data_IF_047193520815
#
_entry.id   IF_047193520815
#
_cell.length_a   1.000
_cell.length_b   1.000
_cell.length_c   1.000
_cell.angle_alpha   90.00
_cell.angle_beta   90.00
_cell.angle_gamma   90.00
#
_symmetry.space_group_name_H-M   'P 1'
#
loop_
_entity.id
_entity.type
_entity.pdbx_description
1 polymer ?
#
# COMPACT_ATOMS: atom_id res chain seq x y z
N UNK A 1 14.59 7.26 22.79
CA UNK A 1 13.30 7.59 23.51
C UNK A 1 12.07 7.01 22.22
N UNK A 2 11.52 6.01 22.98
CA UNK A 2 11.41 4.77 21.66
C UNK A 2 9.69 3.94 22.22
N UNK A 3 9.58 4.61 23.96
CA UNK A 3 8.21 4.34 24.58
C UNK A 3 7.03 4.23 23.75
N UNK A 4 6.67 5.77 23.33
CA UNK A 4 5.79 5.65 22.03
C UNK A 4 5.65 5.00 20.85
N UNK A 5 6.79 5.00 20.23
CA UNK A 5 7.23 4.62 18.79
C UNK A 5 7.29 3.27 18.34
N UNK A 6 7.49 2.46 20.04
CA UNK A 6 8.20 0.82 18.94
C UNK A 6 6.76 0.64 19.00
N UNK A 7 7.37 -0.55 17.54
CA UNK A 7 6.47 -1.53 16.78
C UNK A 7 5.29 -2.35 17.79
N UNK A 8 4.04 -3.18 17.62
CA UNK A 8 3.49 -3.53 18.44
C UNK A 8 3.38 -5.36 17.76
N UNK A 9 3.84 -6.02 17.09
CA UNK A 9 4.16 -7.43 16.23
C UNK A 9 2.53 -8.08 15.83
N UNK A 10 2.09 -7.94 17.58
CA UNK A 10 0.83 -8.59 17.83
C UNK A 10 -0.23 -8.12 17.42
N UNK A 11 -0.10 -6.37 17.26
CA UNK A 11 -0.98 -6.10 16.53
C UNK A 11 -0.99 -5.03 15.41
N UNK A 12 -0.30 -5.67 15.03
CA UNK A 12 -0.07 -4.74 13.13
C UNK A 12 -0.91 -5.56 11.91
N UNK A 13 -0.35 -4.28 11.16
CA UNK A 13 -1.47 -4.83 9.99
C UNK A 13 -0.22 -4.57 8.52
N UNK A 14 0.35 -5.08 7.62
CA UNK A 14 0.95 -4.69 6.46
C UNK A 14 -0.07 -3.84 5.09
N UNK A 15 0.28 -3.10 4.80
CA UNK A 15 -0.28 -1.64 4.07
C UNK A 15 0.63 -1.78 2.42
N UNK A 16 0.21 -2.79 1.55
CA UNK A 16 0.81 -2.20 0.33
C UNK A 16 0.13 -0.93 -0.07
N UNK A 17 0.80 -0.26 -0.96
CA UNK A 17 0.44 0.93 -1.55
C UNK A 17 0.58 0.85 -3.40
N UNK A 18 -0.45 1.06 -3.92
CA UNK A 18 -0.38 1.04 -5.35
C UNK A 18 0.45 0.13 -6.07
N UNK A 19 0.40 -1.19 -5.93
CA UNK A 19 1.37 -2.60 -6.91
C UNK A 19 0.27 -2.83 -7.55
N UNK A 20 -0.06 -2.28 -8.45
CA UNK A 20 -0.84 -2.57 -9.59
C UNK A 20 -0.11 -2.40 -11.08
N UNK A 21 -0.71 -3.47 -12.02
CA UNK A 21 0.26 -3.30 -13.09
C UNK A 21 0.70 -2.42 -13.71
N UNK A 22 -0.35 -1.45 -13.93
CA UNK A 22 -0.03 -0.35 -14.83
C UNK A 22 1.08 0.63 -14.03
N UNK A 23 1.21 0.90 -12.81
CA UNK A 23 2.51 1.01 -11.91
C UNK A 23 3.98 0.43 -11.84
N UNK A 24 3.70 -1.22 -12.08
CA UNK A 24 4.69 -1.58 -11.30
C UNK A 24 5.38 -2.88 -12.46
N UNK A 25 4.54 -3.29 -13.79
CA UNK A 25 5.21 -3.73 -14.65
C UNK A 25 6.09 -3.00 -15.96
N UNK A 26 7.48 -3.54 -15.85
CA UNK A 26 8.03 -2.96 -17.29
C UNK A 26 7.17 -2.65 -18.49
N UNK A 27 7.38 -1.59 -19.06
CA UNK A 27 6.67 -1.24 -20.44
C UNK A 27 5.02 -0.74 -20.09
N UNK A 28 4.52 -0.38 -18.51
CA UNK A 28 3.28 -0.47 -18.42
C UNK A 28 3.33 1.25 -18.75
N UNK A 29 2.13 1.17 -18.73
CA UNK A 29 1.40 3.20 -19.16
C UNK A 29 1.86 4.06 -18.34
N UNK A 30 2.07 3.48 -17.39
CA UNK A 30 2.32 4.51 -16.14
C UNK A 30 3.44 4.21 -15.22
N UNK A 31 4.39 3.01 -15.54
CA UNK A 31 5.36 2.45 -14.98
C UNK A 31 6.03 3.41 -14.46
N UNK A 32 6.50 3.40 -12.83
CA UNK A 32 6.88 3.78 -11.59
C UNK A 32 8.49 2.62 -11.54
N UNK A 33 9.57 3.37 -12.32
CA UNK A 33 10.73 2.39 -12.46
C UNK A 33 11.25 2.36 -10.81
N UNK A 34 11.78 1.05 -10.79
CA UNK A 34 12.21 0.40 -9.23
C UNK A 34 11.17 -0.23 -8.24
N UNK A 35 10.01 -0.18 -9.20
CA UNK A 35 8.43 -1.10 -8.40
C UNK A 35 8.83 -2.22 -8.84
N UNK A 36 9.02 -3.06 -10.02
CA UNK A 36 9.21 -4.14 -10.20
C UNK A 36 10.30 -5.00 -9.31
N UNK A 37 11.39 -4.11 -9.38
CA UNK A 37 12.80 -4.58 -8.86
C UNK A 37 12.61 -4.87 -6.86
N UNK A 38 11.67 -4.66 -6.41
CA UNK A 38 11.45 -4.66 -5.11
C UNK A 38 10.04 -5.27 -5.15
N UNK A 39 9.65 -6.33 -5.89
CA UNK A 39 8.81 -7.03 -5.82
C UNK A 39 8.93 -8.19 -4.96
N UNK A 40 9.91 -8.90 -5.55
CA UNK A 40 10.27 -9.89 -4.64
C UNK A 40 10.02 -10.13 -2.99
N UNK A 41 10.76 -8.40 -2.74
CA UNK A 41 10.88 -8.01 -1.24
C UNK A 41 9.40 -8.26 -0.59
N UNK A 42 8.91 -7.71 -1.63
CA UNK A 42 7.12 -7.69 -0.95
C UNK A 42 6.41 -8.77 -0.73
N UNK A 43 6.96 -9.60 -1.86
CA UNK A 43 6.53 -11.54 -1.72
C UNK A 43 6.92 -11.79 -0.20
N UNK A 44 7.56 -11.78 0.06
CA UNK A 44 8.47 -12.30 1.22
C UNK A 44 7.91 -11.84 2.51
N UNK A 45 7.87 -10.82 2.24
CA UNK A 45 6.78 -9.82 3.44
C UNK A 45 5.37 -10.15 3.70
N UNK A 46 4.55 -10.82 2.43
CA UNK A 46 3.20 -11.09 2.73
C UNK A 46 3.68 -12.06 2.44
N UNK A 47 4.24 -12.89 2.22
CA UNK A 47 4.18 -14.34 2.79
C UNK A 47 4.11 -14.70 3.83
N UNK A 48 5.15 -14.13 4.89
CA UNK A 48 5.62 -14.04 6.06
C UNK A 48 4.14 -13.33 6.69
N UNK A 49 3.60 -12.94 6.39
CA UNK A 49 2.24 -11.94 6.92
C UNK A 49 1.24 -13.05 6.80
N UNK A 50 0.99 -13.38 5.66
CA UNK A 50 0.27 -14.49 5.51
C UNK A 50 0.04 -16.13 6.54
N UNK A 51 1.49 -16.44 6.38
CA UNK A 51 1.35 -17.51 7.44
C UNK A 51 1.52 -17.40 8.94
N UNK A 52 1.43 -15.95 9.20
CA UNK A 52 1.62 -15.51 10.65
C UNK A 52 0.04 -14.56 10.80
N UNK A 53 -0.73 -15.03 10.31
CA UNK A 53 -2.33 -14.30 9.69
C UNK A 53 -2.35 -12.91 10.23
N UNK A 54 -1.13 -12.33 10.06
CA UNK A 54 -1.22 -10.64 10.15
C UNK A 54 -2.10 -10.31 9.41
N UNK A 55 -2.99 -9.35 9.02
CA UNK A 55 -4.07 -8.40 8.25
C UNK A 55 -2.88 -7.43 6.81
N UNK A 56 -3.57 -8.06 5.92
CA UNK A 56 -2.99 -7.21 4.78
C UNK A 56 -4.06 -6.59 3.95
N UNK A 57 -3.84 -5.12 4.10
CA UNK A 57 -4.63 -4.20 3.47
C UNK A 57 -3.96 -3.82 1.98
N UNK A 58 -4.11 -4.19 0.23
CA UNK A 58 -3.66 -3.71 -0.85
C UNK A 58 -4.60 -2.27 -1.16
N UNK A 59 -3.85 -1.66 -0.99
CA UNK A 59 -4.47 0.21 -0.95
C UNK A 59 -3.93 0.69 -2.52
N UNK A 60 -5.10 0.26 -3.13
CA UNK A 60 -5.20 0.67 -5.14
C UNK A 60 -5.12 2.25 -5.39
N UNK A 61 -5.56 2.42 -6.36
CA UNK A 61 -5.87 3.10 -7.35
C UNK A 61 -7.22 3.08 -8.36
N UNK A 62 -7.54 3.65 -8.86
CA UNK A 62 -9.10 2.84 -10.06
C UNK A 62 -8.97 4.82 -10.62
N UNK A 63 -9.03 4.94 -12.02
CA UNK A 63 -8.97 6.23 -12.85
C UNK A 63 -10.42 5.57 -13.70
N UNK A 64 -11.45 6.53 -13.00
CA UNK A 64 -12.57 6.45 -14.06
C UNK A 64 -12.29 7.13 -15.49
N UNK A 65 -13.07 6.58 -16.54
CA UNK A 65 -12.63 6.98 -17.86
C UNK A 65 -13.08 8.51 -17.96
N UNK A 66 -13.55 9.11 -17.59
CA UNK A 66 -14.29 10.02 -17.41
C UNK A 66 -13.33 11.51 -16.83
N UNK A 67 -11.82 11.15 -16.12
CA UNK A 67 -11.81 11.73 -15.04
C UNK A 67 -12.27 12.50 -14.07
N UNK A 68 -13.58 11.79 -13.79
CA UNK A 68 -14.02 12.30 -12.63
C UNK A 68 -13.30 12.26 -11.25
N UNK A 69 -12.65 11.37 -10.88
CA UNK A 69 -12.14 10.80 -9.78
C UNK A 69 -10.43 10.70 -9.55
N UNK A 70 -9.73 11.23 -10.86
CA UNK A 70 -8.52 11.79 -11.15
C UNK A 70 -8.05 12.98 -10.37
N UNK A 71 -6.85 12.86 -9.66
CA UNK A 71 -5.61 13.90 -9.38
C UNK A 71 -5.73 15.15 -10.25
N UNK A 72 -5.61 16.06 -10.08
CA UNK A 72 -5.58 17.20 -10.89
C UNK A 72 -4.25 17.04 -12.09
N UNK A 73 -3.25 16.57 -11.25
CA UNK A 73 -1.82 16.99 -12.34
C UNK A 73 -2.12 15.50 -13.39
N UNK A 74 -3.39 14.73 -13.02
CA UNK A 74 -3.03 13.38 -14.14
C UNK A 74 -4.24 13.69 -15.29
N UNK A 75 -5.28 14.55 -14.79
CA UNK A 75 -6.45 14.63 -15.43
C UNK A 75 -6.57 15.04 -16.92
N UNK A 76 -5.51 16.05 -17.06
CA UNK A 76 -5.47 16.30 -18.67
C UNK A 76 -5.33 14.66 -19.08
N UNK A 77 -3.91 14.08 -18.59
CA UNK A 77 -3.70 12.51 -19.89
C UNK A 77 -4.99 11.72 -19.66
N UNK A 78 -5.86 11.55 -18.81
CA UNK A 78 -7.07 10.66 -18.76
C UNK A 78 -7.68 10.82 -19.20
N UNK A 79 -8.45 12.23 -19.14
CA UNK A 79 -9.21 12.92 -20.64
C UNK A 79 -8.47 13.02 -21.94
N UNK A 80 -7.45 12.60 -22.26
CA UNK A 80 -6.70 12.39 -23.85
C UNK A 80 -7.35 10.86 -24.22
N UNK A 81 -7.49 10.01 -23.42
CA UNK A 81 -7.89 8.69 -23.64
C UNK A 81 -6.62 7.65 -23.23
N UNK A 82 -6.09 8.10 -22.15
CA UNK A 82 -5.28 7.04 -21.81
C UNK A 82 -5.73 6.54 -20.41
N UNK A 83 -5.62 5.23 -20.43
CA UNK A 83 -6.03 4.36 -19.69
C UNK A 83 -5.22 4.19 -18.66
N UNK A 84 -5.19 4.60 -17.50
CA UNK A 84 -4.10 3.88 -16.47
C UNK A 84 -5.31 3.55 -15.40
N UNK A 85 -4.48 2.16 -14.72
CA UNK A 85 -5.49 1.68 -13.09
C UNK A 85 -7.14 1.40 -13.57
N UNK A 86 -7.70 1.47 -15.10
CA UNK A 86 -8.82 1.82 -15.09
C UNK A 86 -9.76 0.75 -15.07
N UNK A 87 -10.71 0.87 -14.32
CA UNK A 87 -11.54 -0.47 -13.48
C UNK A 87 -12.01 -1.52 -14.04
N UNK A 88 -11.66 -3.04 -14.16
CA UNK A 88 -11.84 -4.00 -15.10
C UNK A 88 -10.84 -4.26 -16.11
N UNK A 89 -9.57 -3.92 -15.98
CA UNK A 89 -8.36 -3.72 -16.67
C UNK A 89 -7.40 -4.71 -15.98
N UNK A 90 -6.76 -5.71 -16.99
CA UNK A 90 -5.74 -5.98 -16.47
C UNK A 90 -4.61 -5.05 -15.61
N UNK A 91 -4.66 -3.41 -15.91
CA UNK A 91 -3.71 -2.50 -15.39
C UNK A 91 -3.98 -2.03 -13.99
N UNK A 92 -5.53 -2.45 -13.77
CA UNK A 92 -5.59 -2.04 -12.15
C UNK A 92 -5.86 -3.14 -11.66
N UNK A 93 -5.90 -4.16 -11.81
CA UNK A 93 -5.31 -5.38 -10.71
C UNK A 93 -3.91 -5.18 -10.34
N UNK A 94 -3.88 -6.20 -8.94
CA UNK A 94 -2.33 -6.43 -8.52
C UNK A 94 -1.28 -7.23 -9.12
N UNK A 95 -0.24 -6.76 -9.55
CA UNK A 95 1.22 -7.87 -9.69
C UNK A 95 0.45 -9.18 -8.79
N UNK A 96 0.82 -10.02 -10.25
CA UNK A 96 0.60 -11.54 -9.81
C UNK A 96 1.35 -12.20 -9.11
N UNK A 97 2.40 -11.83 -8.32
CA UNK A 97 3.63 -12.27 -7.66
C UNK A 97 3.27 -11.88 -6.29
N UNK A 98 2.15 -10.91 -5.55
CA UNK A 98 1.90 -10.27 -4.23
C UNK A 98 1.13 -10.83 -4.08
N UNK A 99 -0.38 -11.17 -5.23
CA UNK A 99 -1.49 -11.85 -5.10
C UNK A 99 -1.76 -13.53 -3.86
N UNK A 100 -2.70 -13.53 -3.42
CA UNK A 100 -2.59 -14.68 -2.83
C UNK A 100 -2.82 -15.84 -3.24
N UNK A 101 -2.54 -17.05 -3.43
CA UNK A 101 -3.23 -18.39 -4.01
C UNK A 101 -4.01 -18.72 -4.68
N UNK A 102 -5.42 -18.30 -3.29
CA UNK A 102 -6.39 -18.50 -4.12
C UNK A 102 -7.34 -17.03 -4.05
N UNK A 103 -7.26 -15.97 -4.98
CA UNK A 103 -7.54 -14.79 -4.41
C UNK A 103 -8.90 -14.43 -5.14
N UNK A 104 -9.42 -13.91 -4.39
CA UNK A 104 -11.09 -13.60 -4.86
C UNK A 104 -11.09 -12.32 -5.43
N UNK A 105 -12.01 -12.31 -6.80
CA UNK A 105 -12.22 -11.20 -7.56
C UNK A 105 -12.66 -10.19 -6.54
N UNK A 106 -11.94 -8.57 -6.68
CA UNK A 106 -12.51 -7.50 -6.19
C UNK A 106 -13.27 -6.80 -7.28
N UNK A 107 -14.47 -6.57 -6.85
CA UNK A 107 -15.49 -5.69 -7.72
C UNK A 107 -14.83 -4.14 -8.10
N UNK A 108 -14.85 -3.72 -8.59
CA UNK A 108 -14.46 -2.85 -9.07
C UNK A 108 -15.35 -1.34 -8.47
N UNK A 109 -16.77 -2.23 -8.61
CA UNK A 109 -17.68 -0.80 -8.12
C UNK A 109 -17.79 -0.75 -6.46
N UNK A 110 -17.64 -1.83 -6.16
CA UNK A 110 -17.35 -1.94 -4.62
C UNK A 110 -16.52 -1.32 -3.84
N UNK A 111 -15.40 -1.63 -4.65
CA UNK A 111 -14.30 -0.50 -4.09
C UNK A 111 -13.93 0.59 -4.43
N UNK A 112 -14.81 1.57 -5.73
CA UNK A 112 -15.26 2.69 -5.59
C UNK A 112 -16.38 3.42 -5.12
N UNK A 113 -16.72 2.55 -3.97
CA UNK A 113 -18.41 3.00 -3.48
C UNK A 113 -17.62 2.89 -1.71
N UNK A 114 -16.43 2.33 -1.68
CA UNK A 114 -15.50 2.14 -0.13
C UNK A 114 -15.79 0.99 -0.06
N UNK A 115 -15.97 0.25 -0.69
CA UNK A 115 -16.36 -1.31 -0.31
C UNK A 115 -14.76 -1.43 0.04
N UNK A 116 -14.30 -2.73 1.47
CA UNK A 116 -13.00 -3.29 1.69
C UNK A 116 -13.37 -4.83 1.28
N UNK A 117 -13.49 -5.51 0.36
CA UNK A 117 -13.64 -7.03 -0.16
C UNK A 117 -12.73 -7.72 0.65
N UNK A 118 -12.88 -8.97 1.11
CA UNK A 118 -12.12 -9.68 1.29
C UNK A 118 -11.45 -10.50 0.20
N UNK A 119 -10.03 -10.88 0.01
CA UNK A 119 -9.56 -11.33 -1.54
C UNK A 119 -8.58 -12.66 -0.67
N UNK A 120 -8.60 -12.28 0.08
CA UNK A 120 -8.02 -13.98 1.14
C UNK A 120 -8.19 -13.88 2.83
N UNK A 121 -7.95 -15.13 3.01
CA UNK A 121 -8.13 -15.28 4.63
C UNK A 121 -7.81 -14.31 5.79
N UNK A 122 -7.02 -13.64 5.44
CA UNK A 122 -6.84 -12.14 6.11
C UNK A 122 -6.12 -10.73 5.75
N UNK A 123 -7.24 -10.91 4.37
CA UNK A 123 -6.23 -9.66 3.06
C UNK A 123 -7.31 -9.23 2.19
N UNK A 124 -7.01 -8.26 2.41
CA UNK A 124 -8.41 -6.86 2.37
C UNK A 124 -8.26 -6.36 0.68
N UNK A 125 -8.83 -5.65 -0.15
CA UNK A 125 -8.28 -4.42 -1.09
C UNK A 125 -9.15 -3.71 -0.83
N UNK A 126 -8.38 -2.24 -1.00
CA UNK A 126 -8.62 -0.93 -0.06
C UNK A 126 -8.58 0.51 -1.62
N UNK A 127 -9.92 0.75 -1.91
CA UNK A 127 -9.55 1.86 -2.99
C UNK A 127 -9.67 2.80 -2.08
N UNK A 128 -8.59 4.13 -3.06
CA UNK A 128 -8.05 5.20 -1.99
C UNK A 128 -8.43 6.70 -3.58
N UNK A 129 -9.08 7.46 -3.12
CA UNK A 129 -9.57 8.74 -4.10
C UNK A 129 -8.16 9.39 -4.35
N UNK A 130 -6.70 9.29 -3.51
CA UNK A 130 -5.82 10.79 -3.04
C UNK A 130 -4.89 9.92 -2.87
N UNK A 131 -3.73 10.71 -3.21
CA UNK A 131 -2.21 10.18 -2.66
C UNK A 131 -1.71 9.18 -1.56
N UNK A 132 -3.01 9.73 -0.20
CA UNK A 132 -2.98 9.05 1.00
C UNK A 132 -3.60 7.98 1.29
N UNK A 133 -3.93 7.22 1.63
CA UNK A 133 -4.44 5.76 1.87
C UNK A 133 -5.74 6.05 2.68
N UNK A 134 -5.62 7.03 3.82
CA UNK A 134 -6.56 7.63 4.69
C UNK A 134 -7.49 8.79 4.24
N UNK A 135 -7.14 9.43 3.47
CA UNK A 135 -8.13 10.29 2.66
C UNK A 135 -9.06 9.70 2.67
N UNK A 136 -10.29 10.35 2.78
CA UNK A 136 -12.05 10.11 2.61
C UNK A 136 -11.96 8.45 2.29
N UNK A 137 -11.39 7.15 3.39
CA UNK A 137 -11.65 5.76 3.35
C UNK A 137 -11.81 5.62 4.54
N UNK A 138 -12.25 4.63 4.46
CA UNK A 138 -12.62 3.91 5.66
C UNK A 138 -11.69 3.19 6.58
N UNK A 139 -10.46 2.87 6.03
CA UNK A 139 -9.11 2.89 6.38
C UNK A 139 -9.07 2.44 8.10
N UNK A 140 -8.99 4.06 8.60
CA UNK A 140 -8.73 3.88 9.89
C UNK A 140 -9.63 3.47 10.68
N UNK A 141 -10.99 3.65 10.62
CA UNK A 141 -12.44 2.73 11.37
C UNK A 141 -11.95 1.04 11.46
N UNK A 142 -11.92 0.74 9.78
CA UNK A 142 -11.32 -0.63 10.23
C UNK A 142 -9.78 -0.72 10.77
N UNK A 143 -9.03 -0.37 10.48
CA UNK A 143 -7.64 -1.03 11.64
C UNK A 143 -8.20 -0.81 13.26
N UNK A 144 -8.83 0.18 13.62
CA UNK A 144 -9.05 0.23 14.43
C UNK A 144 -10.47 -1.17 15.40
N UNK A 145 -11.02 -1.38 14.67
CA UNK A 145 -12.29 -1.91 14.67
C UNK A 145 -11.50 -3.46 14.44
N UNK A 146 -10.28 -4.26 14.11
CA UNK A 146 -9.13 -5.31 14.46
C UNK A 146 -8.19 -4.70 15.71
N UNK A 147 -8.30 -3.79 16.27
CA UNK A 147 -7.02 -3.50 17.16
C UNK A 147 -6.01 -3.17 17.11
N UNK A 148 -5.37 -2.88 15.77
CA UNK A 148 -4.62 -2.43 14.98
C UNK A 148 -3.91 -0.82 15.67
N UNK A 149 -2.53 -1.25 15.96
CA UNK A 149 -1.88 0.03 16.18
C UNK A 149 -0.88 0.25 15.45
N UNK A 150 -0.46 -0.71 14.88
CA UNK A 150 1.09 -0.48 14.40
C UNK A 150 0.87 -1.05 12.74
N UNK A 151 1.42 -0.13 11.64
CA UNK A 151 1.20 -0.41 10.20
C UNK A 151 2.90 -0.42 9.39
N UNK A 152 2.69 -1.21 8.95
CA UNK A 152 4.00 -1.86 8.13
C UNK A 152 3.62 -1.09 6.53
N UNK A 153 4.64 -0.14 5.90
CA UNK A 153 4.30 0.09 4.64
C UNK A 153 5.69 -0.58 3.90
N UNK A 154 4.80 -1.18 2.96
CA UNK A 154 5.61 -1.37 1.02
C UNK A 154 4.67 -0.80 0.10
N UNK A 155 5.38 -0.92 -1.10
CA UNK A 155 4.50 -0.53 -1.97
C UNK A 155 5.69 0.62 -2.50
N UNK A 156 4.54 1.03 -3.80
CA UNK A 156 5.54 2.09 -4.89
C UNK A 156 4.56 3.71 -4.74
N UNK A 157 4.85 4.77 -5.03
CA UNK A 157 6.20 5.13 -4.77
C UNK A 157 6.56 5.90 -3.62
N UNK A 158 8.16 5.90 -3.22
CA UNK A 158 7.92 6.76 -1.92
C UNK A 158 7.92 8.16 -1.74
N UNK A 159 8.25 8.73 -2.62
CA UNK A 159 7.52 10.39 -2.93
C UNK A 159 6.48 11.11 -2.69
N UNK A 160 5.93 10.37 -3.14
CA UNK A 160 3.93 10.24 -3.29
C UNK A 160 3.34 9.62 -2.04
N UNK A 161 2.60 8.38 -2.71
CA UNK A 161 1.11 7.77 -1.66
C UNK A 161 1.67 7.10 -0.61
N UNK A 162 3.13 6.13 -0.42
CA UNK A 162 3.61 5.94 0.85
C UNK A 162 3.88 6.96 1.79
N UNK A 163 4.63 8.10 1.13
CA UNK A 163 5.03 8.94 2.06
C UNK A 163 3.90 9.86 2.59
N UNK A 164 3.21 10.25 1.99
CA UNK A 164 1.85 11.13 2.39
C UNK A 164 0.76 9.37 3.74
N UNK A 165 0.48 8.70 2.95
CA UNK A 165 -0.02 7.60 3.94
C UNK A 165 0.75 7.75 4.92
N UNK A 166 2.10 7.05 5.46
CA UNK A 166 2.72 7.33 6.35
C UNK A 166 2.70 8.83 7.22
N UNK A 167 2.52 9.90 6.83
CA UNK A 167 2.06 11.20 7.45
C UNK A 167 1.04 11.19 8.35
N UNK A 168 -0.29 10.81 7.39
CA UNK A 168 -1.47 10.57 7.72
C UNK A 168 -2.01 9.74 8.93
N UNK A 169 -1.15 8.18 8.76
CA UNK A 169 -1.07 7.36 9.98
C UNK A 169 -0.67 8.21 10.78
N UNK A 170 0.60 9.23 10.89
CA UNK A 170 1.12 9.05 11.92
C UNK A 170 0.48 10.46 12.53
N UNK A 171 -0.17 10.83 11.95
CA UNK A 171 -1.21 12.80 12.61
C UNK A 171 -2.38 11.43 13.14
N UNK A 172 -2.82 10.36 13.57
CA UNK A 172 -3.24 9.03 13.78
C UNK A 172 -2.92 8.53 14.94
N UNK A 173 -1.97 8.85 15.19
CA UNK A 173 -1.03 7.86 16.43
C UNK A 173 -0.69 5.99 16.50
N UNK A 174 -1.15 6.00 14.65
CA UNK A 174 -0.15 4.79 14.65
C UNK A 174 1.26 4.70 14.93
N UNK A 175 1.76 3.67 15.40
CA UNK A 175 3.17 3.16 14.96
C UNK A 175 3.27 2.45 13.60
N UNK A 176 4.52 3.18 13.29
CA UNK A 176 4.95 3.17 11.82
C UNK A 176 6.75 2.35 11.13
N UNK A 177 6.25 1.50 10.60
CA UNK A 177 7.52 1.02 9.56
C UNK A 177 7.26 0.87 8.30
N UNK A 178 8.29 1.55 7.88
CA UNK A 178 8.85 1.82 6.51
C UNK A 178 9.38 0.88 6.84
N UNK A 179 9.82 -0.20 5.37
CA UNK A 179 10.46 -1.05 4.99
C UNK A 179 10.86 -0.91 3.56
N UNK A 180 12.45 0.22 4.16
CA UNK A 180 12.69 0.62 2.80
C UNK A 180 13.27 0.37 1.80
N UNK A 181 13.75 -1.42 1.43
CA UNK A 181 13.87 -2.18 0.66
C UNK A 181 12.71 -2.88 -0.31
N UNK A 182 11.68 -2.77 0.16
CA UNK A 182 10.44 -3.27 -0.77
C UNK A 182 9.47 -1.78 -0.86
N UNK A 183 10.23 -0.78 -0.92
CA UNK A 183 9.35 0.65 -0.84
C UNK A 183 10.15 1.50 -2.67
N UNK A 184 9.88 1.21 -3.52
CA UNK A 184 10.28 1.96 -4.81
C UNK A 184 10.60 3.42 -4.68
N UNK A 185 11.54 4.19 -5.20
CA UNK A 185 12.16 5.59 -5.01
C UNK A 185 12.35 6.03 -3.80
N UNK A 186 12.37 5.11 -2.83
CA UNK A 186 13.41 5.65 -1.69
C UNK A 186 14.48 6.56 -1.73
N UNK A 187 14.66 7.30 -0.71
CA UNK A 187 15.85 8.31 -0.66
C UNK A 187 16.56 8.70 0.23
N UNK A 188 17.85 9.11 0.93
CA UNK A 188 17.73 9.39 2.28
C UNK A 188 17.72 10.79 2.75
N UNK A 189 17.43 11.91 2.37
CA UNK A 189 16.41 12.99 3.01
C UNK A 189 15.25 12.28 3.58
N UNK A 190 14.56 11.81 2.49
CA UNK A 190 13.28 11.44 2.70
C UNK A 190 13.15 10.17 4.23
N UNK A 191 14.20 9.29 4.03
CA UNK A 191 14.39 8.23 5.41
C UNK A 191 14.88 8.76 6.69
N UNK A 192 15.13 9.95 6.21
CA UNK A 192 15.82 10.91 7.23
C UNK A 192 14.61 11.61 7.99
N UNK A 193 13.66 12.44 7.09
CA UNK A 193 12.83 13.38 7.61
C UNK A 193 11.33 11.83 8.20
N UNK A 194 11.41 11.05 7.68
CA UNK A 194 10.43 9.83 8.74
C UNK A 194 10.89 9.46 9.58
N UNK A 195 12.80 9.07 9.58
CA UNK A 195 12.92 8.92 11.41
C UNK A 195 12.75 10.31 12.23
N UNK A 196 12.31 11.43 11.67
CA UNK A 196 12.04 12.03 12.71
C UNK A 196 10.75 12.52 12.58
N UNK A 197 9.80 11.46 12.75
CA UNK A 197 8.70 11.54 12.63
C UNK A 197 8.41 10.53 13.44
N UNK A 198 9.61 9.60 13.90
CA UNK A 198 9.24 8.37 14.62
C UNK A 198 9.02 7.24 13.94
N UNK A 199 8.99 7.20 12.90
CA UNK A 199 9.03 5.86 11.96
C UNK A 199 10.17 4.88 12.38
N UNK A 200 9.75 3.81 12.21
CA UNK A 200 11.02 2.89 12.03
C UNK A 200 11.83 2.23 10.45
N UNK A 201 12.42 2.48 10.36
CA UNK A 201 12.99 1.75 9.02
C UNK A 201 13.70 0.73 9.13
N UNK A 202 13.21 -0.86 8.47
CA UNK A 202 13.03 -2.23 8.81
C UNK A 202 14.20 -2.29 7.14
N UNK A 203 14.95 -3.04 6.82
CA UNK A 203 15.66 -3.82 5.96
C UNK A 203 14.45 -4.92 5.77
N UNK A 204 13.88 -5.61 4.59
CA UNK A 204 12.81 -6.90 4.43
C UNK A 204 13.69 -7.83 5.59
N UNK A 205 14.92 -8.58 5.47
CA UNK A 205 15.11 -9.49 6.56
C UNK A 205 15.04 -9.08 8.05
N UNK A 206 14.78 -7.71 8.43
CA UNK A 206 15.09 -7.69 9.79
C UNK A 206 13.24 -7.78 10.07
N UNK A 207 13.01 -6.83 9.43
CA UNK A 207 11.04 -7.73 9.44
C UNK A 207 11.02 -8.96 9.72
N UNK A 208 11.07 -9.67 8.64
CA UNK A 208 11.27 -11.12 8.63
C UNK A 208 11.24 -11.99 9.87
N UNK A 209 12.68 -11.78 10.97
CA UNK A 209 12.96 -12.02 11.77
C UNK A 209 12.01 -11.59 12.99
N UNK A 210 11.75 -10.05 13.02
CA UNK A 210 10.61 -10.03 13.82
C UNK A 210 8.53 -10.16 14.05
N UNK A 211 8.44 -11.03 12.49
CA UNK A 211 7.59 -11.38 12.54
C UNK A 211 7.50 -13.63 12.87
N UNK A 212 8.62 -13.58 12.99
CA UNK A 212 9.08 -14.85 13.54
C UNK A 212 8.16 -15.11 14.59
N UNK A 213 8.86 -14.38 15.59
CA UNK A 213 8.82 -14.52 17.15
C UNK A 213 7.50 -14.28 17.63
#
# INVERSE_FOLDING_TARGET
>A
MEKYTKPNFNRCAVITIDTQNDFSLPGAVAEIKGTYEVIPRMKLILDAARASGIPIIHVVRLYMENGSNVDLCRKELIESGVAIVRPGTKGAELVAEIMPADAKDADAQDLLEGGLPLIGPSEWMMYKPRWGAFYQTELEAFLRDKDIDTLIFIGCNFPNCPRTSIYQASERDFKLILVEDSVSGVYEQGITEMKNIGVRIYQTQQLLNELQQ
#
